data_IF_855167588046
#
_entry.id   IF_855167588046
#
_cell.length_a   1.000
_cell.length_b   1.000
_cell.length_c   1.000
_cell.angle_alpha   90.00
_cell.angle_beta   90.00
_cell.angle_gamma   90.00
#
_symmetry.space_group_name_H-M   'P 1'
#
loop_
_entity.id
_entity.type
_entity.pdbx_description
1 polymer ?
#
# COMPACT_ATOMS: atom_id res chain seq x y z
N UNK A 1 9.69 -15.32 19.80
CA UNK A 1 8.86 -15.06 20.22
C UNK A 1 8.06 -15.66 21.04
N UNK A 2 7.69 -15.16 22.37
CA UNK A 2 7.25 -16.28 23.35
C UNK A 2 5.60 -16.77 22.65
N UNK A 3 5.26 -18.16 22.69
CA UNK A 3 4.11 -18.24 22.32
C UNK A 3 2.90 -17.68 23.25
N UNK A 4 1.47 -17.61 22.53
CA UNK A 4 0.43 -17.09 23.24
C UNK A 4 0.17 -18.29 24.82
N UNK A 5 -0.41 -18.07 25.72
CA UNK A 5 -0.87 -18.57 26.93
C UNK A 5 -2.37 -19.46 26.25
N UNK A 6 -2.68 -20.38 27.09
CA UNK A 6 -4.19 -21.25 26.60
C UNK A 6 -5.18 -20.18 26.90
N UNK A 7 -5.26 -19.55 28.09
CA UNK A 7 -5.82 -18.51 28.09
C UNK A 7 -6.15 -17.70 27.29
N UNK A 8 -4.94 -17.28 26.38
CA UNK A 8 -5.46 -16.21 25.55
C UNK A 8 -5.60 -17.13 23.94
N UNK A 9 -5.22 -18.50 24.03
CA UNK A 9 -6.50 -19.44 23.06
C UNK A 9 -7.79 -19.32 22.86
N UNK A 10 -7.78 -19.39 24.31
CA UNK A 10 -9.93 -19.54 24.87
C UNK A 10 -10.46 -18.46 24.38
N UNK A 11 -9.63 -16.64 24.87
CA UNK A 11 -10.55 -16.11 24.80
C UNK A 11 -10.33 -15.84 22.95
N UNK A 12 -9.46 -16.30 21.91
CA UNK A 12 -9.66 -15.99 20.83
C UNK A 12 -10.15 -16.94 20.01
N UNK A 13 -11.09 -18.47 20.71
CA UNK A 13 -11.19 -18.96 20.18
C UNK A 13 -13.11 -18.68 20.56
N UNK A 14 -13.55 -18.17 21.49
CA UNK A 14 -14.39 -17.67 21.70
C UNK A 14 -14.78 -16.31 20.63
N UNK A 15 -13.83 -15.44 21.01
CA UNK A 15 -14.18 -14.59 20.01
C UNK A 15 -14.59 -14.68 18.23
N UNK A 16 -13.63 -15.46 17.68
CA UNK A 16 -13.63 -15.73 16.26
C UNK A 16 -13.96 -17.05 15.72
N UNK A 17 -14.27 -17.92 16.85
CA UNK A 17 -14.56 -19.39 16.80
C UNK A 17 -13.50 -20.19 15.90
N UNK A 18 -13.48 -21.57 16.45
CA UNK A 18 -12.44 -22.54 16.14
C UNK A 18 -11.97 -22.46 14.47
N UNK A 19 -13.46 -22.77 14.16
CA UNK A 19 -12.94 -22.73 12.50
C UNK A 19 -12.59 -21.36 12.00
N UNK A 20 -12.52 -20.14 11.95
CA UNK A 20 -12.37 -19.20 11.55
C UNK A 20 -10.72 -18.99 11.96
N UNK A 21 -10.41 -19.20 13.17
CA UNK A 21 -9.25 -19.33 13.82
C UNK A 21 -8.06 -20.45 13.24
N UNK A 22 -8.60 -21.70 12.73
CA UNK A 22 -7.59 -22.59 12.31
C UNK A 22 -7.20 -21.91 10.62
N UNK A 23 -8.46 -21.34 10.24
CA UNK A 23 -7.90 -21.04 8.51
C UNK A 23 -7.15 -19.46 8.78
N UNK A 24 -7.21 -18.74 9.37
CA UNK A 24 -6.36 -17.70 9.54
C UNK A 24 -4.48 -17.89 10.03
N UNK A 25 -4.66 -18.71 11.33
CA UNK A 25 -3.90 -19.62 11.49
C UNK A 25 -2.65 -20.05 10.71
N UNK A 26 -3.58 -20.93 9.69
CA UNK A 26 -2.96 -21.65 8.49
C UNK A 26 -2.22 -20.50 7.54
N UNK A 27 -3.21 -19.25 7.37
CA UNK A 27 -3.15 -18.38 6.34
C UNK A 27 -1.33 -17.64 6.80
N UNK A 28 -1.58 -17.41 7.87
CA UNK A 28 -0.31 -16.68 8.95
C UNK A 28 0.46 -17.88 8.50
N UNK A 29 0.97 -19.04 8.95
CA UNK A 29 2.05 -19.64 8.92
C UNK A 29 2.29 -19.71 7.20
N UNK A 30 1.54 -20.05 6.58
CA UNK A 30 2.00 -19.97 5.20
C UNK A 30 2.83 -19.04 4.47
N UNK A 31 2.61 -17.69 4.92
CA UNK A 31 3.05 -16.67 4.77
C UNK A 31 4.46 -16.29 5.89
N UNK A 32 4.98 -17.47 6.91
CA UNK A 32 5.99 -17.29 7.57
C UNK A 32 6.13 -16.54 8.59
N UNK A 33 4.16 -16.16 8.80
CA UNK A 33 4.22 -15.06 9.93
C UNK A 33 4.23 -15.58 11.20
N UNK A 34 3.53 -16.56 11.62
CA UNK A 34 3.41 -17.54 12.54
C UNK A 34 4.22 -18.87 12.43
N UNK A 35 4.48 -19.42 13.60
CA UNK A 35 5.67 -20.75 13.16
C UNK A 35 4.70 -21.56 12.43
N UNK A 36 5.22 -22.26 11.61
CA UNK A 36 4.59 -23.21 10.47
C UNK A 36 3.57 -24.23 11.16
N UNK A 37 3.78 -24.96 12.67
CA UNK A 37 3.57 -26.08 13.38
C UNK A 37 2.34 -25.30 14.38
N UNK A 38 2.15 -23.73 14.16
CA UNK A 38 0.54 -23.78 14.90
C UNK A 38 -0.55 -24.30 14.62
N UNK A 39 -0.58 -24.47 13.85
CA UNK A 39 -1.97 -25.03 13.17
C UNK A 39 -1.87 -26.31 12.11
N UNK A 40 -2.56 -27.34 12.47
CA UNK A 40 -2.46 -28.86 11.72
C UNK A 40 -3.67 -28.74 11.27
N UNK A 41 -3.79 -29.62 9.88
CA UNK A 41 -5.05 -29.78 9.12
C UNK A 41 -5.08 -30.90 8.50
N UNK A 42 -5.84 -32.18 9.51
CA UNK A 42 -5.67 -33.48 8.96
C UNK A 42 -6.17 -33.95 7.88
N UNK A 43 -5.96 -34.91 6.89
CA UNK A 43 -6.77 -35.56 6.15
C UNK A 43 -8.28 -35.53 6.12
N UNK A 44 -8.51 -35.99 7.16
CA UNK A 44 -10.08 -36.08 7.66
C UNK A 44 -10.46 -34.87 7.85
N UNK A 45 -9.78 -33.66 7.78
CA UNK A 45 -10.37 -32.62 7.95
C UNK A 45 -10.57 -31.47 9.73
N UNK A 46 -9.95 -32.61 10.12
CA UNK A 46 -9.64 -32.42 11.61
C UNK A 46 -8.75 -31.19 11.89
N UNK A 47 -9.03 -30.51 12.79
CA UNK A 47 -7.71 -29.23 13.05
C UNK A 47 -7.34 -29.27 14.46
N UNK A 48 -5.83 -29.22 14.49
CA UNK A 48 -5.15 -29.39 15.89
C UNK A 48 -4.54 -28.25 15.53
N UNK A 49 -4.50 -27.41 16.96
CA UNK A 49 -3.92 -26.65 17.53
C UNK A 49 -2.86 -26.86 18.42
N UNK A 50 -1.64 -26.46 17.78
CA UNK A 50 0.00 -26.33 19.14
C UNK A 50 -0.36 -24.98 19.52
N UNK A 51 -0.48 -24.68 21.02
CA UNK A 51 -0.99 -23.75 21.94
C UNK A 51 0.75 -23.38 21.94
N UNK A 52 1.38 -24.09 22.00
CA UNK A 52 2.71 -23.78 22.58
C UNK A 52 3.98 -24.01 20.86
N UNK A 53 2.98 -23.57 19.91
CA UNK A 53 3.85 -23.00 18.65
C UNK A 53 3.01 -21.61 18.02
N UNK A 54 1.79 -21.50 18.87
CA UNK A 54 1.58 -20.25 18.21
C UNK A 54 1.72 -19.24 18.56
N UNK A 55 3.29 -18.58 17.94
CA UNK A 55 4.30 -17.48 18.14
C UNK A 55 4.49 -16.73 16.97
N UNK A 56 4.68 -15.56 16.90
CA UNK A 56 5.78 -14.75 15.76
C UNK A 56 6.65 -15.40 15.13
N UNK A 57 6.87 -15.42 14.33
CA UNK A 57 8.12 -15.27 13.55
C UNK A 57 9.34 -14.09 13.78
N UNK A 58 10.48 -14.03 13.07
CA UNK A 58 11.15 -12.85 13.36
C UNK A 58 10.24 -11.89 12.21
N UNK A 59 10.14 -12.72 11.19
CA UNK A 59 9.30 -11.80 10.19
C UNK A 59 8.04 -11.33 9.91
N UNK A 60 6.81 -12.02 11.13
CA UNK A 60 5.95 -11.63 11.85
C UNK A 60 5.92 -10.73 12.60
N UNK A 61 7.05 -10.67 13.18
CA UNK A 61 7.13 -9.37 14.41
C UNK A 61 7.39 -7.76 13.33
N UNK A 62 8.02 -8.22 12.51
CA UNK A 62 8.84 -7.23 11.61
C UNK A 62 7.87 -6.79 10.98
N UNK A 63 6.41 -7.84 10.36
CA UNK A 63 5.34 -7.24 9.86
C UNK A 63 4.38 -6.70 10.71
N UNK A 64 4.29 -6.81 12.10
CA UNK A 64 3.38 -6.53 12.75
C UNK A 64 4.04 -5.01 13.42
N UNK A 65 4.82 -4.76 13.48
CA UNK A 65 5.20 -3.16 13.83
C UNK A 65 5.67 -2.54 12.90
N UNK A 66 5.62 -2.89 11.42
CA UNK A 66 5.80 -2.09 9.88
C UNK A 66 4.26 -1.68 9.94
N UNK A 67 4.28 -0.02 9.64
CA UNK A 67 2.89 0.04 8.99
C UNK A 67 2.59 -0.99 8.15
N UNK A 68 1.60 -1.52 8.22
CA UNK A 68 0.89 -2.94 7.16
C UNK A 68 -0.02 -2.28 6.47
N UNK A 69 -0.30 -1.05 6.61
CA UNK A 69 -1.00 -0.10 5.10
C UNK A 69 -0.23 -0.04 4.36
N UNK A 70 1.21 0.72 4.80
CA UNK A 70 2.06 1.35 3.49
C UNK A 70 2.97 0.16 3.14
N UNK A 71 2.93 -0.70 3.36
CA UNK A 71 3.58 -2.42 2.45
C UNK A 71 2.59 -2.67 1.44
N UNK A 72 1.36 -2.97 1.88
CA UNK A 72 0.40 -3.41 0.85
C UNK A 72 0.04 -2.23 -0.16
N UNK A 73 0.09 -0.82 0.27
CA UNK A 73 -0.52 0.07 -0.98
C UNK A 73 0.81 0.74 -1.28
N UNK A 74 1.95 -0.04 -1.84
CA UNK A 74 3.12 0.01 -2.02
C UNK A 74 3.45 1.55 -2.34
N UNK A 75 3.26 2.40 -1.08
CA UNK A 75 3.42 4.01 -0.81
C UNK A 75 4.84 4.53 -0.92
N UNK A 76 5.20 5.12 -1.81
CA UNK A 76 6.55 5.50 -2.41
C UNK A 76 6.85 6.96 -1.84
N UNK A 77 7.71 7.25 -0.19
CA UNK A 77 7.56 8.31 -0.14
C UNK A 77 8.31 9.42 -0.75
N UNK A 78 8.00 10.43 -1.69
CA UNK A 78 8.59 10.73 -2.56
C UNK A 78 8.85 12.44 -2.06
N UNK A 79 9.99 12.85 -1.22
CA UNK A 79 10.60 13.82 -0.79
C UNK A 79 11.20 15.09 -1.61
N UNK A 80 10.09 16.13 -2.22
CA UNK A 80 10.31 16.87 -3.21
C UNK A 80 10.71 18.17 -2.18
N UNK A 81 11.84 19.07 -3.01
CA UNK A 81 12.45 20.04 -2.47
C UNK A 81 11.99 21.04 -2.60
N UNK A 82 11.81 22.41 -2.27
CA UNK A 82 10.70 23.61 -2.26
C UNK A 82 11.13 24.33 -3.54
N UNK A 83 12.80 24.27 -4.19
CA UNK A 83 13.35 24.59 -5.01
C UNK A 83 12.87 23.89 -6.32
N UNK A 84 12.22 22.85 -6.29
CA UNK A 84 11.31 21.89 -7.34
C UNK A 84 9.91 22.42 -7.09
N UNK A 85 9.38 22.76 -6.00
CA UNK A 85 8.05 23.16 -6.26
C UNK A 85 8.12 24.32 -6.44
N UNK A 86 8.98 25.74 -6.16
CA UNK A 86 8.90 26.68 -6.99
C UNK A 86 9.63 26.96 -8.89
N UNK A 87 9.90 25.91 -9.28
CA UNK A 87 10.13 25.39 -10.63
C UNK A 87 8.80 25.40 -11.39
N UNK A 88 7.63 24.43 -10.38
CA UNK A 88 7.06 23.60 -11.09
C UNK A 88 5.79 24.81 -11.02
N UNK A 89 5.50 25.89 -10.43
CA UNK A 89 4.75 27.10 -10.34
C UNK A 89 5.48 27.95 -11.68
N UNK A 90 7.00 28.38 -11.75
CA UNK A 90 6.90 29.00 -12.64
C UNK A 90 6.92 28.63 -14.09
N UNK A 91 6.90 27.21 -14.22
CA UNK A 91 6.18 26.35 -15.50
C UNK A 91 4.96 26.33 -15.98
N UNK A 92 4.31 26.76 -14.88
CA UNK A 92 2.51 27.22 -14.96
C UNK A 92 2.62 28.26 -15.07
N UNK A 93 2.75 29.10 -14.94
CA UNK A 93 2.95 30.25 -14.95
C UNK A 93 3.24 30.53 -16.42
N UNK A 94 4.32 30.23 -17.09
CA UNK A 94 5.21 30.22 -18.53
C UNK A 94 4.16 29.33 -19.69
N UNK A 95 3.13 28.38 -18.80
CA UNK A 95 2.59 27.54 -19.98
C UNK A 95 1.13 28.43 -20.48
N UNK A 96 1.28 27.79 -21.68
CA UNK A 96 -0.16 28.37 -22.80
C UNK A 96 -1.69 27.85 -22.30
N UNK A 97 -1.97 28.03 -20.85
CA UNK A 97 -3.26 27.95 -20.51
C UNK A 97 -4.00 28.80 -19.70
N UNK A 98 -4.89 28.87 -19.73
CA UNK A 98 -6.09 29.71 -19.28
C UNK A 98 -6.37 30.16 -17.99
N UNK A 99 -6.22 31.44 -17.95
CA UNK A 99 -6.01 31.82 -16.05
C UNK A 99 -7.07 30.68 -15.17
N UNK A 100 -7.88 30.53 -15.42
CA UNK A 100 -8.71 29.69 -14.87
C UNK A 100 -8.02 28.25 -14.52
N UNK A 101 -7.11 27.83 -15.62
CA UNK A 101 -6.58 26.47 -15.22
C UNK A 101 -5.40 26.91 -14.69
N UNK A 102 -4.23 27.80 -14.56
CA UNK A 102 -3.68 28.43 -13.75
C UNK A 102 -3.42 28.46 -12.85
N UNK A 103 -4.44 29.09 -11.89
CA UNK A 103 -5.10 29.49 -10.65
C UNK A 103 -5.27 28.05 -10.19
N UNK A 104 -6.19 27.55 -10.86
CA UNK A 104 -6.76 26.04 -10.05
C UNK A 104 -5.31 25.07 -10.28
N UNK A 105 -3.97 25.06 -10.70
CA UNK A 105 -2.88 24.75 -10.91
C UNK A 105 -2.04 24.88 -9.85
N UNK A 106 -2.01 25.99 -9.67
CA UNK A 106 -1.42 26.83 -8.77
C UNK A 106 -1.60 26.58 -7.08
N UNK A 107 -3.28 26.75 -6.88
CA UNK A 107 -3.77 26.10 -5.82
C UNK A 107 -3.37 24.92 -5.23
N UNK A 108 -3.45 23.86 -6.39
CA UNK A 108 -2.72 22.64 -6.11
C UNK A 108 -1.38 22.07 -5.75
N UNK A 109 -0.37 22.82 -5.95
CA UNK A 109 0.79 22.84 -5.85
C UNK A 109 0.77 23.22 -4.30
N UNK A 110 0.45 24.26 -3.48
CA UNK A 110 0.36 24.63 -2.30
C UNK A 110 -0.03 23.79 -1.69
N UNK A 111 -1.43 23.52 -1.87
CA UNK A 111 -1.97 22.41 -0.50
C UNK A 111 -1.92 20.84 -0.90
N UNK A 112 -1.67 20.77 -1.67
CA UNK A 112 -1.15 19.15 -2.39
C UNK A 112 0.07 18.77 -2.58
N UNK A 113 1.00 19.74 -2.90
CA UNK A 113 2.26 19.80 -2.89
C UNK A 113 2.54 19.22 -4.13
N UNK A 114 3.58 18.74 -4.92
CA UNK A 114 3.67 18.26 -6.24
C UNK A 114 3.08 17.35 -6.88
N UNK A 115 3.19 16.17 -5.89
CA UNK A 115 2.39 15.12 -6.37
C UNK A 115 0.92 15.10 -7.01
N UNK A 116 0.32 15.97 -5.94
CA UNK A 116 -0.96 16.28 -6.23
C UNK A 116 -0.88 17.05 -7.77
N UNK A 117 -0.25 17.87 -8.28
CA UNK A 117 0.01 18.73 -9.65
C UNK A 117 0.13 17.42 -10.28
N UNK A 118 1.36 16.58 -10.36
CA UNK A 118 1.74 15.74 -11.27
C UNK A 118 0.89 14.79 -11.82
N UNK A 119 -0.45 14.52 -10.74
CA UNK A 119 -1.58 13.73 -10.99
C UNK A 119 -2.92 14.34 -11.71
N UNK A 120 -2.68 15.79 -11.50
CA UNK A 120 -4.22 16.55 -12.01
C UNK A 120 -3.03 16.87 -13.75
N UNK A 121 -2.31 16.86 -13.82
CA UNK A 121 -1.29 17.30 -15.22
C UNK A 121 -1.26 15.70 -16.10
N UNK A 122 -1.68 14.79 -15.49
CA UNK A 122 -1.83 13.37 -15.94
C UNK A 122 -3.33 13.50 -16.94
N UNK A 123 -4.11 13.54 -15.45
CA UNK A 123 -5.61 13.99 -15.82
C UNK A 123 -5.87 15.05 -16.90
N UNK A 124 -5.17 15.71 -17.13
CA UNK A 124 -5.61 16.74 -18.00
C UNK A 124 -5.01 16.46 -18.93
N UNK A 125 -4.21 16.05 -19.39
CA UNK A 125 -3.45 15.46 -20.79
C UNK A 125 -4.26 14.29 -20.96
N UNK A 126 -4.66 13.34 -19.80
CA UNK A 126 -5.77 12.34 -20.54
C UNK A 126 -7.12 12.76 -20.49
N UNK A 127 -7.56 13.82 -20.03
CA UNK A 127 -8.85 14.59 -20.55
C UNK A 127 -8.96 15.08 -21.97
N UNK A 128 -7.80 15.68 -22.16
CA UNK A 128 -7.67 16.12 -23.90
C UNK A 128 -6.60 14.90 -24.75
N UNK A 129 -8.03 14.63 -25.67
CA UNK A 129 -7.54 13.49 -26.32
C UNK A 129 -6.33 14.06 -27.34
N UNK A 130 -6.00 15.10 -27.45
CA UNK A 130 -5.19 15.65 -28.69
C UNK A 130 -3.45 15.77 -27.63
N UNK A 131 -4.09 15.88 -26.74
CA UNK A 131 -2.33 15.99 -25.77
C UNK A 131 -1.84 14.38 -25.64
N UNK A 132 -3.16 14.03 -25.03
CA UNK A 132 -2.78 12.59 -24.74
C UNK A 132 -2.30 11.61 -26.07
N UNK A 133 -2.62 11.72 -27.15
CA UNK A 133 -1.99 11.16 -28.29
C UNK A 133 -0.99 11.49 -28.50
N UNK A 134 -0.76 12.60 -28.26
CA UNK A 134 0.49 13.24 -28.78
C UNK A 134 1.77 12.63 -27.44
N UNK A 135 1.72 12.80 -26.60
CA UNK A 135 2.17 12.15 -25.11
C UNK A 135 2.23 10.82 -25.47
N UNK A 136 1.25 9.73 -25.52
CA UNK A 136 1.22 8.11 -26.11
C UNK A 136 2.59 8.25 -27.07
N UNK A 137 2.25 8.91 -28.16
CA UNK A 137 3.37 8.84 -29.11
C UNK A 137 4.42 8.85 -29.25
N UNK A 138 5.26 10.12 -28.10
CA UNK A 138 6.33 10.52 -27.96
C UNK A 138 6.56 9.36 -26.75
N UNK A 139 5.75 9.07 -25.93
CA UNK A 139 6.33 7.99 -24.84
C UNK A 139 6.28 6.75 -25.65
N UNK A 140 5.81 5.79 -26.51
CA UNK A 140 5.97 5.18 -27.69
C UNK A 140 7.32 5.27 -28.14
N UNK A 141 7.65 6.30 -28.75
CA UNK A 141 8.52 6.39 -29.50
C UNK A 141 10.02 6.38 -28.49
N UNK A 142 10.39 6.67 -27.46
CA UNK A 142 11.36 6.49 -26.69
C UNK A 142 11.49 4.77 -26.38
N UNK A 143 10.67 4.02 -27.11
CA UNK A 143 10.96 2.63 -26.65
C UNK A 143 11.51 2.17 -27.87
N UNK A 144 11.63 2.40 -28.89
CA UNK A 144 12.18 2.00 -29.63
C UNK A 144 13.48 2.90 -30.49
#
# INVERSE_FOLDING_TARGET
MAPISSKKFDELTEKYGKETLAHDLKFLCDRGLVHPSAVVFGTDGGKTFNIGRIALTADGVDFANADSIGNELRVTTIKIHDSTLKNIENIIKSAELSNKQKASLLSLVKDKGAEAVVGKCVEMVFANAGLATAALKEALASFF
#
